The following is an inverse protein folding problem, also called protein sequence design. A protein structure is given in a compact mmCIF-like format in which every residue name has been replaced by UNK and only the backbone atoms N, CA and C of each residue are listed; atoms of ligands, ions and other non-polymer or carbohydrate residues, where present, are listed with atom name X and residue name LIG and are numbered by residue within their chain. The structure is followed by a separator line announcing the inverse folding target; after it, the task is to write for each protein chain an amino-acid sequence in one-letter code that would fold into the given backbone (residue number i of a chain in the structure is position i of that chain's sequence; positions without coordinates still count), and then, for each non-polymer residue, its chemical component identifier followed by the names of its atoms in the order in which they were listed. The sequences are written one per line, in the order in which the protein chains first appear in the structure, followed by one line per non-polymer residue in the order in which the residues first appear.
data_IF_526006755338
#
_entry.id   IF_526006755338
#
_cell.length_a   1.000
_cell.length_b   1.000
_cell.length_c   1.000
_cell.angle_alpha   90.00
_cell.angle_beta   90.00
_cell.angle_gamma   90.00
#
_symmetry.space_group_name_H-M   'P 1'
#
loop_
_entity.id
_entity.type
_entity.pdbx_description
1 polymer ?
#
# COMPACT_ATOMS: atom_id res chain seq x y z
N UNK A 1 -31.84 22.20 14.84
CA UNK A 1 -32.34 21.27 13.31
C UNK A 1 -31.19 20.43 13.99
N UNK A 2 -31.69 19.32 14.38
CA UNK A 2 -30.92 17.85 14.70
C UNK A 2 -30.57 17.02 13.65
N UNK A 3 -29.78 17.25 12.82
CA UNK A 3 -29.72 16.22 11.95
C UNK A 3 -29.11 14.73 13.16
N UNK A 4 -30.67 13.95 12.64
CA UNK A 4 -30.02 12.42 13.33
C UNK A 4 -29.41 11.67 11.97
N UNK A 5 -27.98 11.11 12.66
CA UNK A 5 -26.53 10.17 11.82
C UNK A 5 -27.90 9.01 11.26
N UNK A 6 -28.31 8.90 9.97
CA UNK A 6 -28.63 7.46 9.87
C UNK A 6 -27.67 6.51 9.61
N UNK A 7 -28.62 5.51 9.89
CA UNK A 7 -27.93 4.12 10.13
C UNK A 7 -27.17 3.75 9.21
N UNK A 8 -26.91 3.99 7.63
CA UNK A 8 -26.74 3.77 6.59
C UNK A 8 -25.25 3.95 6.34
N UNK A 9 -24.91 4.60 7.39
CA UNK A 9 -23.04 5.21 6.62
C UNK A 9 -23.42 6.37 5.76
N UNK A 10 -24.35 6.16 5.45
CA UNK A 10 -24.71 7.13 3.88
C UNK A 10 -24.75 9.05 4.27
N UNK A 11 -24.21 9.44 5.27
CA UNK A 11 -24.44 10.62 5.91
C UNK A 11 -22.99 10.99 6.27
N UNK A 12 -22.19 9.65 6.38
CA UNK A 12 -20.50 10.42 6.95
C UNK A 12 -19.77 10.93 5.80
N UNK A 13 -19.41 11.91 6.33
CA UNK A 13 -18.46 12.72 5.60
C UNK A 13 -16.91 12.15 5.80
N UNK A 14 -16.49 11.76 4.67
CA UNK A 14 -15.02 11.99 4.35
C UNK A 14 -13.62 12.39 4.95
N UNK A 15 -12.80 11.57 5.42
CA UNK A 15 -12.14 12.38 6.14
C UNK A 15 -11.18 13.59 5.98
N UNK A 16 -11.40 13.65 4.44
CA UNK A 16 -10.98 14.94 3.43
C UNK A 16 -11.67 16.74 3.86
N UNK A 17 -13.06 16.17 3.89
CA UNK A 17 -14.33 16.72 4.45
C UNK A 17 -13.97 17.38 5.93
N UNK A 18 -14.47 16.22 6.77
CA UNK A 18 -13.72 17.00 8.06
C UNK A 18 -12.61 17.26 8.67
N UNK A 19 -11.10 17.23 8.04
CA UNK A 19 -10.12 17.47 8.53
C UNK A 19 -9.99 19.52 8.85
N UNK A 20 -10.77 19.83 7.74
CA UNK A 20 -10.71 21.43 7.99
C UNK A 20 -11.70 22.15 8.46
N UNK A 21 -12.61 21.35 9.29
CA UNK A 21 -13.61 21.55 10.27
C UNK A 21 -12.95 21.15 11.68
N UNK A 22 -12.29 20.26 11.75
CA UNK A 22 -11.46 19.92 13.15
C UNK A 22 -10.39 21.01 13.38
N UNK A 23 -9.92 21.32 12.11
CA UNK A 23 -8.60 22.37 12.17
C UNK A 23 -9.06 23.79 12.64
N UNK A 24 -10.37 24.21 12.63
CA UNK A 24 -11.10 25.26 12.65
C UNK A 24 -11.72 25.48 14.50
N UNK A 25 -12.50 24.29 14.77
CA UNK A 25 -12.63 23.90 15.91
C UNK A 25 -11.73 23.79 17.22
N UNK A 26 -9.92 23.11 16.53
CA UNK A 26 -8.99 23.28 17.40
C UNK A 26 -8.66 24.64 17.81
N UNK A 27 -8.64 25.66 16.88
CA UNK A 27 -8.42 26.94 16.71
C UNK A 27 -9.75 27.69 17.50
N UNK A 28 -10.59 27.34 17.68
CA UNK A 28 -11.40 28.10 18.28
C UNK A 28 -11.72 27.51 19.68
N UNK A 29 -11.07 26.60 20.02
CA UNK A 29 -10.84 25.85 21.38
C UNK A 29 -9.86 26.84 21.94
N UNK A 30 -8.65 26.75 21.16
CA UNK A 30 -7.60 27.67 21.41
C UNK A 30 -7.96 29.42 22.23
N UNK A 31 -8.57 30.06 21.09
CA UNK A 31 -9.42 31.27 21.40
C UNK A 31 -10.35 31.13 22.27
N UNK A 32 -11.09 30.28 22.70
CA UNK A 32 -11.57 30.86 23.59
C UNK A 32 -10.90 30.36 25.19
N UNK A 33 -9.83 29.68 25.01
CA UNK A 33 -8.74 29.64 26.09
C UNK A 33 -8.01 30.55 26.54
N UNK A 34 -7.92 31.55 25.61
CA UNK A 34 -6.92 33.08 25.41
C UNK A 34 -7.77 33.81 25.82
N UNK A 35 -9.33 34.30 25.40
CA UNK A 35 -10.20 34.60 26.46
C UNK A 35 -10.35 34.57 27.32
N UNK A 36 -10.65 32.95 28.07
CA UNK A 36 -10.67 33.04 29.65
C UNK A 36 -9.57 33.04 30.53
N UNK A 37 -7.97 33.01 30.15
CA UNK A 37 -7.09 32.89 30.79
C UNK A 37 -7.05 34.53 30.42
N UNK A 38 -7.32 35.07 29.86
CA UNK A 38 -7.62 36.97 29.75
C UNK A 38 -8.54 37.86 30.84
N UNK A 39 -9.89 36.76 30.93
CA UNK A 39 -10.60 37.36 31.44
C UNK A 39 -10.61 37.39 33.14
N UNK A 40 -9.81 35.92 33.70
CA UNK A 40 -9.39 35.44 34.54
C UNK A 40 -8.47 36.04 35.72
N UNK A 41 -7.23 36.42 34.33
CA UNK A 41 -6.08 37.40 34.59
C UNK A 41 -6.55 38.97 34.93
N UNK A 42 -7.67 39.40 34.50
CA UNK A 42 -8.26 41.04 34.80
C UNK A 42 -8.96 40.72 35.90
N UNK A 43 -9.42 39.49 35.95
CA UNK A 43 -10.20 39.73 37.28
C UNK A 43 -9.64 39.32 39.11
N UNK A 44 -8.45 38.62 38.75
CA UNK A 44 -7.60 38.63 40.23
C UNK A 44 -6.99 39.53 40.46
N UNK A 45 -7.52 40.70 41.36
CA UNK A 45 -7.09 41.70 42.09
C UNK A 45 -6.15 40.73 43.38
N UNK A 46 -4.82 41.54 43.01
CA UNK A 46 -3.37 41.42 43.36
C UNK A 46 -2.98 39.69 44.36
N UNK A 47 -2.17 39.17 44.20
CA UNK A 47 -1.48 38.39 44.86
C UNK A 47 -1.60 36.68 44.73
N UNK A 48 -0.68 35.72 44.44
CA UNK A 48 -0.51 34.37 44.84
C UNK A 48 -0.93 33.32 43.94
N UNK A 49 -1.45 33.94 42.75
CA UNK A 49 -1.47 32.41 41.65
C UNK A 49 -0.45 32.62 40.37
N UNK A 50 0.47 32.60 40.40
CA UNK A 50 1.65 33.25 39.08
C UNK A 50 0.41 32.90 38.00
N UNK A 51 0.64 33.12 36.62
CA UNK A 51 -0.18 33.17 35.75
C UNK A 51 0.79 31.50 35.11
N UNK A 52 1.68 31.22 35.01
CA UNK A 52 2.25 29.87 35.24
C UNK A 52 1.86 28.72 35.61
N UNK A 53 0.94 28.50 37.13
CA UNK A 53 0.13 27.88 37.42
C UNK A 53 -0.91 27.70 36.75
N UNK A 54 -2.14 28.72 36.33
CA UNK A 54 -3.00 28.81 35.75
C UNK A 54 -3.07 28.31 33.96
N UNK A 55 -2.26 28.57 33.52
CA UNK A 55 -1.28 28.23 32.10
C UNK A 55 -1.30 26.27 32.20
N UNK A 56 -0.40 26.17 33.52
CA UNK A 56 -0.22 24.77 33.74
C UNK A 56 -1.43 23.58 33.61
N UNK A 57 -2.36 24.50 34.52
CA UNK A 57 -3.69 23.63 35.36
C UNK A 57 -4.35 23.52 33.81
N UNK A 58 -4.14 24.13 32.49
CA UNK A 58 -5.06 24.50 31.16
C UNK A 58 -3.95 23.87 29.92
N UNK A 59 -2.96 23.10 30.53
CA UNK A 59 -1.89 22.44 29.47
C UNK A 59 -2.58 21.08 28.80
N UNK A 60 -3.96 20.47 29.30
CA UNK A 60 -4.69 19.69 28.75
C UNK A 60 -5.39 20.26 27.64
N UNK A 61 -5.41 21.38 27.02
CA UNK A 61 -6.27 21.88 25.88
C UNK A 61 -5.14 22.78 24.89
N UNK A 62 -3.83 22.89 25.14
CA UNK A 62 -2.70 23.15 24.76
C UNK A 62 -2.02 22.09 24.06
N UNK A 63 -1.77 20.99 24.99
CA UNK A 63 -1.09 20.12 24.48
C UNK A 63 -1.38 18.75 24.12
N UNK A 64 -1.49 18.06 23.77
CA UNK A 64 -2.07 16.41 23.67
C UNK A 64 -1.01 15.97 25.15
N UNK A 65 -1.78 15.89 25.93
CA UNK A 65 -1.95 15.68 27.26
C UNK A 65 -3.10 14.04 27.55
N UNK A 66 -2.73 13.29 28.31
CA UNK A 66 -3.38 11.81 28.21
C UNK A 66 -5.06 12.49 28.82
N UNK A 67 -6.05 11.78 28.28
CA UNK A 67 -7.47 11.84 28.37
C UNK A 67 -7.82 13.11 28.39
N UNK A 68 -7.86 13.88 27.55
CA UNK A 68 -8.63 15.13 26.70
C UNK A 68 -9.20 15.08 25.41
N UNK A 69 -10.75 16.21 25.91
CA UNK A 69 -11.22 16.24 24.15
C UNK A 69 -10.75 17.01 23.13
N UNK A 70 -9.81 17.63 23.48
CA UNK A 70 -8.47 18.30 22.83
C UNK A 70 -7.52 17.25 22.56
N UNK A 71 -6.95 16.22 23.05
CA UNK A 71 -6.45 15.59 22.96
C UNK A 71 -6.61 14.42 21.67
N UNK A 72 -8.61 14.11 21.78
CA UNK A 72 -9.20 13.26 20.82
C UNK A 72 -9.96 13.75 19.62
N UNK A 73 -9.69 15.19 19.29
CA UNK A 73 -9.99 16.01 18.27
C UNK A 73 -8.70 16.05 17.69
N UNK A 74 -7.68 15.95 18.35
CA UNK A 74 -6.20 16.50 17.41
C UNK A 74 -5.78 14.88 17.47
N UNK A 75 -6.18 13.32 18.02
CA UNK A 75 -5.59 12.29 17.00
C UNK A 75 -6.94 12.28 15.95
N UNK A 76 -8.12 12.10 16.05
CA UNK A 76 -9.42 12.52 14.64
C UNK A 76 -8.41 12.97 13.69
N UNK A 77 -8.05 14.53 13.88
CA UNK A 77 -7.47 15.09 12.72
C UNK A 77 -6.11 14.34 12.25
N UNK A 78 -5.41 14.08 13.20
CA UNK A 78 -4.30 13.12 12.70
C UNK A 78 -4.53 11.53 12.09
N UNK A 79 -5.50 11.08 12.87
CA UNK A 79 -5.72 9.91 11.81
C UNK A 79 -6.87 10.28 10.52
N UNK A 80 -7.49 11.23 10.24
CA UNK A 80 -8.14 11.44 9.06
C UNK A 80 -7.36 12.13 7.90
N UNK A 81 -5.67 12.44 8.29
CA UNK A 81 -5.26 13.32 7.83
C UNK A 81 -4.46 12.01 7.23
N UNK A 82 -3.94 11.13 7.96
CA UNK A 82 -3.21 10.12 8.03
C UNK A 82 -4.22 9.29 6.64
N UNK A 83 -5.49 9.27 6.89
CA UNK A 83 -6.32 8.34 5.96
C UNK A 83 -6.19 9.25 3.85
N UNK A 84 -6.21 10.37 4.76
CA UNK A 84 -6.24 11.58 3.11
C UNK A 84 -4.99 11.20 2.34
N UNK A 85 -3.86 11.18 2.83
CA UNK A 85 -2.40 10.96 2.58
C UNK A 85 -1.90 9.27 2.60
N UNK A 86 -2.63 8.75 3.53
CA UNK A 86 -2.24 6.89 3.12
C UNK A 86 -3.16 6.32 1.91
N UNK A 87 -4.43 7.30 1.27
CA UNK A 87 -5.09 7.01 0.14
C UNK A 87 -4.13 7.29 -0.42
N UNK A 88 -3.57 6.54 -1.48
CA UNK A 88 -2.88 6.99 -2.84
C UNK A 88 -4.37 7.71 -2.84
N UNK A 89 -3.53 8.83 -3.33
CA UNK A 89 -4.80 9.91 -4.23
C UNK A 89 -5.52 8.95 -5.11
N UNK A 90 -6.66 8.73 -5.21
CA UNK A 90 -7.02 7.91 -6.91
C UNK A 90 -6.48 9.04 -7.30
N UNK A 91 -5.45 8.49 -8.35
CA UNK A 91 -4.83 9.50 -9.14
C UNK A 91 -5.98 8.97 -10.33
N UNK A 92 -6.83 10.31 -10.64
CA UNK A 92 -7.67 10.63 -11.61
C UNK A 92 -7.33 9.88 -12.73
N UNK A 93 -7.41 8.17 -13.07
CA UNK A 93 -7.39 7.85 -14.48
C UNK A 93 -8.77 8.37 -15.24
N UNK A 94 -8.50 9.17 -15.87
CA UNK A 94 -9.53 9.58 -16.54
C UNK A 94 -9.29 8.68 -18.03
N UNK A 95 -9.61 8.02 -18.58
CA UNK A 95 -10.34 7.49 -19.81
C UNK A 95 -10.56 8.74 -20.72
N UNK A 96 -10.19 9.37 -21.68
CA UNK A 96 -11.13 10.45 -22.89
C UNK A 96 -11.57 9.88 -23.57
N UNK A 97 -12.99 9.76 -23.95
CA UNK A 97 -13.91 8.63 -24.65
C UNK A 97 -13.91 9.24 -26.24
N UNK A 98 -12.54 9.62 -26.95
CA UNK A 98 -12.86 9.43 -28.19
C UNK A 98 -13.35 8.21 -28.88
N UNK A 99 -13.93 7.99 -29.38
CA UNK A 99 -14.62 7.11 -30.46
C UNK A 99 -13.34 6.07 -30.95
N UNK A 100 -12.11 6.72 -31.17
CA UNK A 100 -11.00 6.39 -32.68
C UNK A 100 -9.80 5.62 -31.32
N UNK A 101 -9.72 6.52 -30.53
CA UNK A 101 -8.16 6.17 -29.44
C UNK A 101 -9.08 6.02 -28.28
N UNK A 102 -8.84 5.36 -27.48
CA UNK A 102 -8.95 5.97 -25.75
C UNK A 102 -7.62 5.99 -25.23
N UNK A 103 -7.33 7.18 -24.39
CA UNK A 103 -6.05 7.92 -23.97
C UNK A 103 -6.41 7.83 -22.41
N UNK A 104 -5.69 7.44 -21.49
CA UNK A 104 -5.24 7.01 -20.26
C UNK A 104 -4.70 8.51 -19.88
N UNK A 105 -5.16 9.89 -18.98
CA UNK A 105 -4.47 11.30 -18.73
C UNK A 105 -3.99 10.48 -17.34
N UNK A 106 -2.75 10.70 -17.16
CA UNK A 106 -1.99 10.61 -15.99
C UNK A 106 -1.45 12.18 -15.47
N UNK A 107 -1.19 11.91 -14.12
CA UNK A 107 -0.54 13.26 -13.80
C UNK A 107 0.58 14.11 -14.50
N UNK A 108 1.27 12.85 -14.77
CA UNK A 108 2.52 13.19 -16.10
C UNK A 108 2.85 13.19 -17.12
N UNK A 109 1.30 12.98 -17.83
CA UNK A 109 1.95 12.62 -19.37
C UNK A 109 0.38 11.85 -20.08
N UNK A 110 -0.02 11.82 -20.72
CA UNK A 110 -1.20 11.14 -21.70
C UNK A 110 -0.56 9.60 -22.29
N UNK A 111 -1.20 8.19 -21.68
CA UNK A 111 -0.82 7.29 -22.44
C UNK A 111 -1.59 6.61 -23.44
N UNK A 112 -1.56 6.39 -24.03
CA UNK A 112 -2.43 5.73 -25.32
C UNK A 112 -2.86 3.88 -25.19
N UNK A 113 -3.95 3.65 -25.21
CA UNK A 113 -3.94 1.98 -25.10
C UNK A 113 -3.38 0.98 -25.91
N UNK A 114 -2.77 1.68 -26.98
CA UNK A 114 -1.90 0.75 -27.91
C UNK A 114 -0.70 0.98 -27.38
N UNK A 115 0.12 2.28 -26.22
CA UNK A 115 1.07 2.07 -26.07
C UNK A 115 1.13 0.88 -24.36
N UNK A 116 0.10 1.14 -23.82
CA UNK A 116 0.15 0.06 -22.96
C UNK A 116 -0.17 -1.29 -23.55
N UNK A 117 -0.63 -1.30 -24.65
CA UNK A 117 -0.61 -2.83 -24.48
C UNK A 117 0.60 -3.26 -25.49
N UNK A 118 1.44 -2.25 -26.32
CA UNK A 118 2.87 -1.78 -26.26
C UNK A 118 3.76 -2.82 -25.13
N UNK A 119 3.58 -2.11 -24.18
CA UNK A 119 4.23 -2.41 -23.07
C UNK A 119 3.65 -3.91 -22.23
N UNK A 120 2.84 -3.65 -22.04
CA UNK A 120 1.84 -5.37 -22.06
C UNK A 120 2.54 -6.91 -23.05
N UNK A 121 2.60 -6.38 -24.00
CA UNK A 121 3.39 -7.38 -25.42
C UNK A 121 5.11 -7.33 -24.97
N UNK A 122 5.77 -5.61 -24.51
CA UNK A 122 7.32 -6.53 -24.55
C UNK A 122 7.48 -6.64 -23.01
N UNK A 123 6.81 -6.50 -22.28
CA UNK A 123 6.63 -7.52 -20.63
C UNK A 123 6.69 -8.75 -21.23
N UNK A 124 5.64 -8.91 -21.59
CA UNK A 124 5.53 -10.57 -22.21
C UNK A 124 6.57 -11.36 -22.72
N UNK A 125 7.19 -10.53 -23.95
CA UNK A 125 8.10 -11.07 -24.52
C UNK A 125 9.42 -11.24 -23.76
N UNK A 126 9.70 -10.09 -22.63
CA UNK A 126 10.93 -10.65 -22.14
C UNK A 126 10.48 -11.12 -21.23
N UNK A 127 9.63 -11.46 -20.35
CA UNK A 127 9.67 -12.75 -19.15
C UNK A 127 9.87 -14.00 -20.14
N UNK A 128 9.03 -14.08 -21.60
CA UNK A 128 8.89 -15.03 -22.69
C UNK A 128 10.71 -15.74 -22.82
N UNK A 129 11.71 -14.93 -22.74
CA UNK A 129 12.85 -14.86 -23.11
C UNK A 129 13.80 -15.23 -21.98
N UNK A 130 13.34 -14.54 -21.34
CA UNK A 130 13.99 -14.48 -19.51
C UNK A 130 13.87 -16.24 -19.51
N UNK A 131 12.30 -16.53 -19.50
CA UNK A 131 12.29 -18.17 -19.05
C UNK A 131 12.79 -19.20 -20.02
N UNK A 132 12.65 -19.24 -21.09
CA UNK A 132 12.63 -20.19 -22.37
C UNK A 132 14.29 -20.06 -22.66
N UNK A 133 15.15 -18.98 -22.57
CA UNK A 133 16.42 -18.67 -23.77
C UNK A 133 16.93 -18.61 -21.82
N UNK A 134 16.77 -18.02 -20.79
CA UNK A 134 18.10 -17.35 -20.27
C UNK A 134 17.68 -18.71 -18.70
N UNK A 135 17.05 -19.15 -18.48
CA UNK A 135 16.60 -20.15 -17.28
C UNK A 135 15.93 -21.58 -17.89
N UNK A 136 15.41 -21.82 -18.85
CA UNK A 136 15.22 -23.10 -19.26
C UNK A 136 16.30 -23.57 -20.32
N UNK A 137 17.03 -22.60 -20.68
CA UNK A 137 17.74 -22.92 -22.50
C UNK A 137 17.55 -23.75 -23.16
N UNK A 138 16.17 -23.36 -23.78
CA UNK A 138 15.53 -23.88 -25.11
C UNK A 138 14.68 -25.45 -24.76
N UNK A 139 14.91 -25.71 -23.38
CA UNK A 139 14.39 -27.29 -23.19
C UNK A 139 12.41 -27.17 -22.75
N UNK A 140 11.89 -27.77 -23.53
CA UNK A 140 10.34 -27.63 -23.20
C UNK A 140 10.06 -28.08 -22.31
N UNK A 141 9.78 -27.59 -21.13
CA UNK A 141 9.06 -27.93 -19.66
C UNK A 141 7.61 -27.66 -19.75
N UNK A 142 6.92 -28.50 -20.09
CA UNK A 142 5.89 -28.64 -20.17
C UNK A 142 5.26 -28.95 -18.60
N UNK A 143 4.13 -27.64 -18.02
CA UNK A 143 3.68 -28.35 -16.72
C UNK A 143 2.25 -28.18 -17.47
N UNK A 144 1.47 -29.45 -17.08
CA UNK A 144 0.39 -29.68 -17.48
C UNK A 144 -0.68 -29.00 -15.85
N UNK A 145 -1.02 -27.57 -16.83
CA UNK A 145 -1.61 -26.23 -16.11
C UNK A 145 -2.79 -26.86 -15.92
N UNK A 146 -3.89 -27.61 -16.66
CA UNK A 146 -4.85 -28.17 -16.46
C UNK A 146 -5.00 -29.15 -15.75
N UNK A 147 -3.92 -29.86 -15.38
CA UNK A 147 -4.37 -31.16 -14.50
C UNK A 147 -3.80 -30.19 -13.12
N UNK A 148 -3.69 -29.36 -12.79
CA UNK A 148 -2.87 -28.80 -11.86
C UNK A 148 -4.57 -28.52 -10.87
N UNK A 149 -4.25 -29.37 -9.36
CA UNK A 149 -5.75 -29.56 -8.47
C UNK A 149 -5.18 -28.65 -7.84
N UNK A 150 -6.26 -27.66 -7.09
CA UNK A 150 -5.80 -26.43 -5.98
C UNK A 150 -6.84 -26.88 -4.85
N UNK A 151 -6.58 -27.30 -3.28
CA UNK A 151 -7.03 -27.36 -2.32
C UNK A 151 -7.22 -25.44 -1.80
N UNK A 152 -8.78 -25.44 -2.13
CA UNK A 152 -9.09 -24.08 -1.74
C UNK A 152 -9.45 -24.46 -0.15
N UNK A 153 -10.19 -25.29 0.22
CA UNK A 153 -10.06 -25.66 1.46
C UNK A 153 -8.87 -26.01 2.54
N UNK A 154 -7.88 -26.23 2.30
CA UNK A 154 -6.74 -25.73 2.67
C UNK A 154 -6.33 -24.71 3.51
N UNK A 155 -6.37 -24.09 4.87
CA UNK A 155 -5.87 -23.27 5.26
C UNK A 155 -4.40 -22.90 6.15
N UNK A 156 -3.66 -24.38 6.16
CA UNK A 156 -2.57 -24.75 6.35
C UNK A 156 -1.62 -23.46 5.73
N UNK A 157 -0.86 -22.66 6.93
CA UNK A 157 0.08 -22.08 6.71
C UNK A 157 1.41 -22.30 5.95
N UNK A 158 1.44 -21.90 4.85
CA UNK A 158 2.64 -22.47 3.60
C UNK A 158 1.99 -23.45 2.59
N UNK A 159 0.73 -23.52 2.65
CA UNK A 159 -0.16 -24.59 1.54
C UNK A 159 0.65 -23.70 0.18
N UNK A 160 0.64 -24.70 -0.93
CA UNK A 160 1.01 -24.22 -2.42
C UNK A 160 0.74 -24.64 -2.82
N UNK A 161 -0.22 -24.40 -3.94
CA UNK A 161 -0.03 -25.85 -5.36
C UNK A 161 0.67 -26.73 -5.83
N UNK A 162 2.20 -26.08 -5.77
CA UNK A 162 3.38 -26.48 -6.00
C UNK A 162 4.00 -27.32 -5.12
N UNK A 163 3.27 -27.71 -3.97
CA UNK A 163 3.89 -28.25 -3.20
C UNK A 163 2.40 -29.22 -2.62
N UNK A 164 1.32 -28.83 -3.28
CA UNK A 164 0.58 -30.20 -3.10
C UNK A 164 0.92 -31.83 -3.85
N UNK A 165 1.33 -33.04 -2.85
CA UNK A 165 1.35 -34.33 -3.55
C UNK A 165 0.75 -34.27 -4.43
N UNK A 166 -0.64 -34.06 -4.69
CA UNK A 166 -1.78 -34.31 -5.71
C UNK A 166 -1.26 -33.94 -6.87
N UNK A 167 -0.56 -32.81 -7.83
CA UNK A 167 0.65 -31.85 -8.63
C UNK A 167 1.92 -32.83 -8.91
N UNK A 168 2.34 -33.73 -8.34
CA UNK A 168 3.65 -34.02 -8.34
C UNK A 168 3.75 -34.56 -9.67
N UNK A 169 2.74 -35.22 -10.02
CA UNK A 169 2.97 -35.83 -11.70
C UNK A 169 2.62 -34.80 -12.66
N UNK A 170 1.82 -33.42 -11.97
CA UNK A 170 2.16 -32.24 -13.39
C UNK A 170 3.44 -31.72 -13.53
N UNK A 171 4.32 -31.53 -12.68
CA UNK A 171 5.76 -30.73 -12.84
C UNK A 171 6.30 -31.73 -13.45
N UNK A 172 6.24 -33.13 -14.06
CA UNK A 172 7.17 -33.68 -14.44
C UNK A 172 8.23 -34.54 -13.94
N UNK A 173 9.58 -34.97 -14.34
CA UNK A 173 10.91 -35.11 -13.48
C UNK A 173 11.66 -33.74 -12.73
N UNK A 174 11.76 -33.60 -11.79
CA UNK A 174 12.75 -33.26 -11.14
C UNK A 174 13.69 -32.59 -11.72
N UNK A 175 14.65 -33.80 -11.99
CA UNK A 175 15.92 -33.53 -12.47
C UNK A 175 15.99 -33.53 -14.27
N UNK A 176 14.98 -33.04 -14.36
CA UNK A 176 14.35 -32.33 -16.83
C UNK A 176 15.53 -31.92 -17.13
N UNK A 177 15.50 -30.42 -16.21
CA UNK A 177 16.38 -29.96 -16.49
C UNK A 177 18.18 -29.56 -16.42
N UNK A 178 18.38 -30.97 -15.14
CA UNK A 178 19.83 -31.00 -15.20
C UNK A 178 20.54 -32.10 -16.05
N UNK A 179 19.35 -32.86 -16.23
CA UNK A 179 19.59 -34.07 -17.88
C UNK A 179 19.93 -33.04 -18.99
N UNK A 180 19.19 -32.16 -19.42
CA UNK A 180 19.04 -31.42 -20.60
C UNK A 180 20.23 -30.69 -20.85
N UNK A 181 20.69 -29.96 -19.46
CA UNK A 181 22.13 -29.26 -19.37
C UNK A 181 23.07 -30.57 -19.52
N UNK A 182 23.08 -31.50 -19.00
CA UNK A 182 24.27 -32.49 -18.94
C UNK A 182 24.48 -33.15 -20.61
N UNK A 183 22.99 -33.37 -21.06
CA UNK A 183 23.02 -33.87 -22.61
C UNK A 183 23.69 -33.03 -23.58
N UNK A 184 23.09 -31.50 -23.34
CA UNK A 184 24.26 -30.66 -24.36
C UNK A 184 25.20 -30.10 -23.67
N UNK A 185 26.74 -30.51 -24.94
CA UNK A 185 27.71 -30.14 -25.07
C UNK A 185 28.04 -28.63 -24.44
N UNK A 186 27.41 -27.72 -25.07
CA UNK A 186 27.48 -26.24 -24.86
C UNK A 186 26.82 -26.06 -23.76
N UNK A 187 25.98 -26.76 -23.28
CA UNK A 187 25.59 -26.14 -21.63
C UNK A 187 26.25 -27.26 -20.34
N UNK A 188 26.51 -28.15 -20.84
CA UNK A 188 27.55 -28.61 -19.71
C UNK A 188 29.13 -28.29 -19.38
N UNK A 189 29.87 -27.89 -20.76
CA UNK A 189 30.97 -26.82 -20.73
C UNK A 189 30.49 -25.62 -19.91
N UNK A 190 29.29 -24.99 -19.79
CA UNK A 190 29.12 -23.64 -18.92
C UNK A 190 28.47 -23.68 -17.27
N UNK A 191 28.33 -24.74 -17.09
CA UNK A 191 27.45 -25.30 -15.68
C UNK A 191 28.53 -26.13 -14.82
N UNK A 192 28.91 -27.63 -15.99
CA UNK A 192 29.72 -28.35 -14.58
C UNK A 192 31.23 -27.97 -15.56
N UNK A 193 31.86 -26.67 -14.61
CA UNK A 193 33.50 -26.85 -14.33
C UNK A 193 34.04 -28.41 -13.96
N UNK A 194 34.57 -28.59 -14.97
CA UNK A 194 35.68 -29.99 -14.47
C UNK A 194 36.10 -29.45 -13.23
N UNK A 195 36.17 -30.69 -12.32
CA UNK A 195 36.56 -30.09 -10.90
C UNK A 195 38.27 -29.95 -10.71
N UNK A 196 38.79 -28.66 -11.20
CA UNK A 196 40.09 -28.55 -11.33
C UNK A 196 40.05 -27.20 -10.69
N UNK A 197 38.87 -26.37 -10.33
CA UNK A 197 39.28 -25.00 -10.08
C UNK A 197 38.10 -24.33 -9.82
N UNK A 198 37.47 -24.61 -8.66
CA UNK A 198 36.45 -23.95 -7.96
C UNK A 198 37.44 -22.85 -6.68
N UNK A 199 37.75 -22.10 -7.27
CA UNK A 199 37.93 -20.26 -6.66
C UNK A 199 36.60 -19.89 -6.49
N UNK A 200 36.13 -20.20 -5.14
CA UNK A 200 34.74 -19.34 -4.16
C UNK A 200 35.11 -18.25 -4.54
N UNK A 201 34.39 -17.00 -5.26
CA UNK A 201 33.88 -15.80 -4.71
C UNK A 201 32.85 -15.44 -4.99
#
# INVERSE_FOLDING_TARGET
MYDQINNDGNGLKGPKDVTGVLLKLQYLMRLCFLKEAHVRMNAASSQDLELAEHVKAQKQWFFAVADSPFTSIKEYQQRASRLVFSMPGIRHFIWKADTTSPTLVLPDGELSLQALSGCLTAIQGRARTLLTERLLFGHPFLIDLESLKNDWTNETAGYSLFSDPRNQACFGPSDALARHIYGMSALRNRFIASSGQAKLL
#
